data_IF_090072135057
#
_entry.id   IF_090072135057
#
_cell.length_a   1.000
_cell.length_b   1.000
_cell.length_c   1.000
_cell.angle_alpha   90.00
_cell.angle_beta   90.00
_cell.angle_gamma   90.00
#
_symmetry.space_group_name_H-M   'P 1'
#
loop_
_entity.id
_entity.type
_entity.pdbx_description
1 polymer ?
#
# COMPACT_ATOMS: atom_id res chain seq x y z
N UNK A 1 2.92 -11.27 -10.64
CA UNK A 1 3.57 -9.59 -10.93
C UNK A 1 4.41 -9.44 -10.15
N UNK A 2 5.06 -8.67 -9.97
CA UNK A 2 6.02 -7.67 -8.84
C UNK A 2 5.14 -7.82 -7.23
N UNK A 3 5.20 -8.09 -6.81
CA UNK A 3 4.46 -7.10 -5.15
C UNK A 3 6.01 -6.40 -4.31
N UNK A 4 5.31 -5.14 -4.49
CA UNK A 4 6.66 -4.18 -3.78
C UNK A 4 5.95 -3.49 -2.79
N UNK A 5 7.01 -3.12 -1.76
CA UNK A 5 6.07 -2.46 -0.51
C UNK A 5 7.78 -1.40 -0.77
N UNK A 6 7.20 0.08 0.02
CA UNK A 6 7.95 1.16 -0.32
C UNK A 6 8.37 1.78 0.95
N UNK A 7 9.81 1.95 1.67
CA UNK A 7 10.06 2.71 2.35
C UNK A 7 10.56 4.39 2.40
N UNK A 8 9.77 4.95 2.70
CA UNK A 8 9.85 6.75 2.93
C UNK A 8 10.61 6.75 4.19
N UNK A 9 11.48 7.69 3.87
CA UNK A 9 12.61 8.02 4.78
C UNK A 9 12.01 9.89 4.92
N UNK A 10 11.94 10.06 5.58
CA UNK A 10 11.48 11.97 5.40
C UNK A 10 11.10 12.24 6.92
N UNK A 11 11.83 13.97 7.28
CA UNK A 11 11.49 14.26 8.28
C UNK A 11 12.26 13.85 10.03
N UNK A 12 13.03 12.91 8.68
CA UNK A 12 13.90 12.01 10.43
C UNK A 12 12.79 10.88 10.41
N UNK A 13 11.95 10.50 9.99
CA UNK A 13 10.84 9.39 10.25
C UNK A 13 10.86 8.46 9.23
N UNK A 14 10.84 7.02 9.44
CA UNK A 14 10.83 5.95 8.53
C UNK A 14 9.11 5.18 8.61
N UNK A 15 8.83 5.58 7.18
CA UNK A 15 7.14 4.97 6.99
C UNK A 15 7.35 4.11 6.06
N UNK A 16 7.03 2.91 6.22
CA UNK A 16 6.65 1.75 5.17
C UNK A 16 5.42 1.92 4.45
N UNK A 17 5.08 1.36 3.33
CA UNK A 17 3.66 1.52 2.76
C UNK A 17 3.42 -0.05 2.01
N UNK A 18 2.63 -0.62 2.23
CA UNK A 18 2.65 -2.07 2.38
C UNK A 18 3.87 -3.09 2.91
N UNK A 19 3.00 -4.53 3.16
CA UNK A 19 4.06 -5.15 4.26
C UNK A 19 4.84 -6.30 2.74
N UNK A 20 4.26 -6.62 1.41
CA UNK A 20 4.64 -7.78 0.98
C UNK A 20 3.88 -8.75 1.32
N UNK A 21 4.79 -9.40 0.50
CA UNK A 21 4.86 -11.04 0.97
C UNK A 21 5.52 -11.38 2.47
N UNK A 22 5.14 -12.11 3.49
CA UNK A 22 5.91 -13.12 4.69
C UNK A 22 6.72 -13.86 4.07
N UNK A 23 7.82 -13.78 5.05
CA UNK A 23 8.69 -14.97 4.52
C UNK A 23 8.13 -16.55 5.28
N UNK A 24 7.08 -16.33 6.11
CA UNK A 24 5.96 -17.50 5.56
C UNK A 24 5.57 -18.33 4.44
N UNK A 25 5.24 -16.76 3.41
CA UNK A 25 5.02 -17.37 2.40
C UNK A 25 6.58 -18.26 1.47
N UNK A 26 7.71 -17.89 1.74
CA UNK A 26 8.84 -18.35 1.50
C UNK A 26 8.68 -19.84 1.91
N UNK A 27 8.26 -20.02 3.11
CA UNK A 27 8.65 -21.13 3.91
C UNK A 27 7.47 -22.33 3.46
N UNK A 28 6.05 -21.85 3.53
CA UNK A 28 5.52 -22.34 3.29
C UNK A 28 3.66 -21.75 2.78
N UNK A 29 3.99 -20.95 1.78
CA UNK A 29 2.52 -19.95 1.34
C UNK A 29 1.62 -20.92 1.12
N UNK A 30 1.42 -22.01 1.39
CA UNK A 30 -0.50 -22.84 1.29
C UNK A 30 -0.68 -22.92 2.77
N UNK A 31 0.24 -22.77 3.72
CA UNK A 31 -0.22 -22.82 5.05
C UNK A 31 -0.62 -21.46 5.53
N UNK A 32 0.33 -20.49 5.02
CA UNK A 32 0.06 -19.04 5.88
C UNK A 32 -1.12 -18.11 4.93
N UNK A 33 -1.05 -18.64 3.39
CA UNK A 33 -2.33 -17.91 2.67
C UNK A 33 -3.45 -18.64 3.04
N UNK A 34 -3.75 -20.08 2.96
CA UNK A 34 -4.61 -20.93 2.91
C UNK A 34 -5.02 -21.45 1.69
N UNK A 35 -5.70 -22.58 1.70
CA UNK A 35 -6.43 -23.11 0.08
C UNK A 35 -7.10 -22.06 -1.25
N UNK A 36 -7.40 -21.40 -0.48
CA UNK A 36 -8.60 -20.21 -1.33
C UNK A 36 -7.84 -19.31 -1.93
N UNK A 37 -6.68 -18.48 -1.13
CA UNK A 37 -5.99 -17.33 -0.96
C UNK A 37 -4.20 -17.69 -2.00
N UNK A 38 -4.03 -18.83 -2.06
CA UNK A 38 -2.52 -19.47 -2.24
C UNK A 38 -3.08 -19.34 -3.90
N UNK A 39 -4.31 -20.20 -4.46
CA UNK A 39 -4.59 -20.39 -5.52
C UNK A 39 -5.30 -19.18 -6.36
N UNK A 40 -5.81 -18.03 -5.67
CA UNK A 40 -5.90 -17.43 -6.39
C UNK A 40 -4.18 -16.43 -6.75
N UNK A 41 -3.69 -16.19 -5.53
CA UNK A 41 -2.28 -15.22 -5.64
C UNK A 41 -1.16 -16.02 -5.30
N UNK A 42 -0.33 -16.42 -6.21
CA UNK A 42 0.49 -17.96 -5.93
C UNK A 42 1.95 -16.99 -5.67
N UNK A 43 2.53 -17.05 -4.58
CA UNK A 43 4.03 -16.13 -3.73
C UNK A 43 4.90 -16.81 -4.61
N UNK A 44 5.62 -16.08 -5.72
CA UNK A 44 7.22 -16.55 -6.16
C UNK A 44 8.06 -15.70 -5.42
N UNK A 45 8.84 -15.93 -4.01
CA UNK A 45 9.87 -15.25 -3.41
C UNK A 45 11.03 -16.24 -2.76
N UNK A 46 12.06 -15.44 -2.42
CA UNK A 46 12.79 -15.93 -1.25
C UNK A 46 12.55 -15.45 0.18
N UNK A 47 13.26 -15.87 0.65
CA UNK A 47 13.68 -15.13 2.43
C UNK A 47 14.00 -13.76 2.64
N UNK A 48 14.86 -13.34 1.31
CA UNK A 48 15.95 -12.32 1.23
C UNK A 48 14.79 -11.42 -0.02
N UNK A 49 13.86 -11.82 -0.13
CA UNK A 49 12.41 -10.74 -1.04
C UNK A 49 11.57 -10.27 0.28
N UNK A 50 11.91 -10.70 1.71
CA UNK A 50 10.45 -10.13 2.57
C UNK A 50 11.15 -8.88 2.64
N UNK A 51 10.51 -7.91 2.96
CA UNK A 51 10.26 -6.88 3.49
C UNK A 51 11.00 -7.11 4.93
N UNK A 52 11.01 -7.82 6.30
CA UNK A 52 11.59 -8.03 7.40
C UNK A 52 13.61 -8.33 6.62
N UNK A 53 13.73 -8.90 5.54
CA UNK A 53 15.37 -8.78 5.41
C UNK A 53 15.83 -7.72 5.05
N UNK A 54 15.31 -7.51 3.72
CA UNK A 54 14.94 -6.05 2.85
C UNK A 54 15.91 -5.09 3.78
N UNK A 55 14.65 -4.61 4.67
CA UNK A 55 14.43 -3.03 6.22
C UNK A 55 15.89 -3.41 6.63
N UNK A 56 16.48 -4.61 6.84
CA UNK A 56 18.01 -4.45 7.69
C UNK A 56 19.10 -4.34 6.39
N UNK A 57 19.20 -4.34 5.28
CA UNK A 57 19.74 -3.57 4.20
C UNK A 57 19.94 -2.10 4.43
N UNK A 58 19.13 -1.53 5.64
CA UNK A 58 18.86 -0.11 5.63
C UNK A 58 18.98 -0.06 7.27
N UNK A 59 19.63 -0.74 7.47
CA UNK A 59 19.77 -0.86 9.22
C UNK A 59 18.64 -0.49 10.05
N UNK A 60 17.11 -0.99 9.48
CA UNK A 60 15.86 -1.17 10.04
C UNK A 60 15.55 -2.34 10.51
N UNK A 61 15.31 -1.75 12.05
CA UNK A 61 14.22 -3.34 12.70
C UNK A 61 13.09 -2.57 12.36
N UNK A 62 11.92 -3.58 12.82
CA UNK A 62 10.29 -2.82 12.62
C UNK A 62 10.41 -1.72 14.09
N UNK A 63 10.77 -1.80 15.06
CA UNK A 63 10.88 -0.84 16.57
C UNK A 63 11.40 0.64 15.78
N UNK A 64 12.25 0.79 14.38
CA UNK A 64 12.46 1.63 14.16
C UNK A 64 11.49 2.32 12.68
N UNK A 65 10.14 1.68 12.52
CA UNK A 65 9.34 2.26 11.52
C UNK A 65 8.29 2.84 12.65
N UNK A 66 8.25 4.44 11.81
CA UNK A 66 7.32 5.29 13.16
C UNK A 66 5.80 4.98 12.53
N UNK A 67 5.52 4.06 10.66
CA UNK A 67 4.34 3.87 10.78
C UNK A 67 4.38 2.56 9.70
N UNK A 68 3.23 1.99 9.35
CA UNK A 68 3.04 0.63 8.30
C UNK A 68 1.95 0.93 7.94
N UNK A 69 1.50 1.96 6.59
CA UNK A 69 0.66 2.24 6.09
C UNK A 69 -0.20 1.13 4.87
N UNK A 70 -0.92 0.29 5.08
CA UNK A 70 -1.80 -0.41 4.53
C UNK A 70 -2.61 0.12 3.26
N UNK A 71 -1.99 0.41 2.01
CA UNK A 71 -3.02 0.56 1.00
C UNK A 71 -4.20 -0.02 0.98
N UNK A 72 -4.28 -1.29 1.77
CA UNK A 72 -5.61 -2.53 1.75
C UNK A 72 -5.01 -3.75 2.12
N UNK A 73 -5.96 -4.73 2.21
CA UNK A 73 -5.73 -5.67 3.08
C UNK A 73 -5.42 -7.02 2.58
N UNK A 74 -5.04 -7.04 0.85
CA UNK A 74 -5.14 -8.35 0.04
C UNK A 74 -4.25 -8.90 0.66
N UNK A 75 -3.84 -10.26 0.41
CA UNK A 75 -3.04 -10.91 0.95
C UNK A 75 -1.64 -10.69 0.32
N UNK A 76 -1.09 -10.29 -0.54
CA UNK A 76 0.22 -9.71 -0.84
C UNK A 76 0.80 -8.11 -0.75
N UNK A 77 -0.55 -7.01 0.22
CA UNK A 77 -0.06 -5.98 0.63
C UNK A 77 0.11 -6.51 2.24
N UNK A 78 -0.64 -7.24 2.46
CA UNK A 78 -1.15 -7.69 4.21
C UNK A 78 -0.14 -8.72 5.12
N UNK A 79 0.54 -9.67 4.08
CA UNK A 79 0.91 -10.98 4.95
C UNK A 79 1.96 -10.85 5.84
N UNK A 80 2.93 -9.92 5.54
CA UNK A 80 4.51 -9.61 6.26
C UNK A 80 4.11 -8.84 7.54
N UNK A 81 3.11 -8.13 7.74
CA UNK A 81 2.08 -7.45 8.94
C UNK A 81 3.06 -7.98 10.41
N UNK A 82 2.72 -9.30 10.83
CA UNK A 82 3.01 -10.23 11.86
C UNK A 82 4.54 -10.02 11.65
N UNK A 83 5.23 -10.52 10.45
CA UNK A 83 6.91 -9.49 10.60
C UNK A 83 7.39 -8.78 10.97
N UNK A 84 6.53 -7.57 10.89
CA UNK A 84 6.73 -6.10 11.18
C UNK A 84 6.18 -5.75 12.96
N UNK A 85 5.74 -6.86 13.21
CA UNK A 85 4.83 -6.18 14.78
C UNK A 85 5.58 -5.66 15.90
N UNK A 86 6.84 -5.19 15.29
CA UNK A 86 7.33 -3.94 16.55
C UNK A 86 7.43 -2.51 16.22
N UNK A 87 7.07 -2.37 14.94
CA UNK A 87 6.74 -1.53 14.49
C UNK A 87 5.57 -0.21 15.24
N UNK A 88 5.79 0.75 14.93
CA UNK A 88 4.76 1.85 16.23
C UNK A 88 3.90 1.91 16.21
N UNK A 89 3.25 2.12 14.63
CA UNK A 89 1.72 2.29 14.45
C UNK A 89 1.39 1.47 13.01
N UNK A 90 0.40 0.70 12.76
CA UNK A 90 0.00 -0.03 11.75
C UNK A 90 -1.25 1.16 11.69
N UNK A 91 -1.61 1.57 10.28
CA UNK A 91 -2.35 2.39 9.44
C UNK A 91 -3.28 1.85 8.68
N UNK A 92 -4.43 1.32 8.98
CA UNK A 92 -5.57 1.61 7.49
C UNK A 92 -6.65 1.94 7.09
N UNK A 93 -7.67 2.22 6.36
CA UNK A 93 -8.67 3.16 5.77
C UNK A 93 -9.49 2.17 7.04
N UNK A 94 -10.41 2.65 7.53
CA UNK A 94 -11.53 2.57 8.19
C UNK A 94 -12.18 1.58 7.75
N UNK A 95 -12.83 2.22 5.85
CA UNK A 95 -13.94 1.24 5.49
C UNK A 95 -12.72 -0.03 4.73
N UNK A 96 -11.67 -0.07 4.86
CA UNK A 96 -10.97 -1.49 4.44
C UNK A 96 -11.05 -2.52 6.12
N UNK A 97 -10.98 -2.19 6.99
CA UNK A 97 -11.06 -2.64 8.46
C UNK A 97 -12.48 -2.83 8.56
N UNK A 98 -13.50 -2.09 8.22
CA UNK A 98 -14.85 -2.64 8.30
C UNK A 98 -15.06 -3.97 7.08
N UNK A 99 -14.64 -3.76 6.40
CA UNK A 99 -15.02 -4.64 5.23
C UNK A 99 -14.52 -5.80 5.25
N UNK A 100 -13.01 -6.18 6.18
CA UNK A 100 -12.63 -6.92 6.42
C UNK A 100 -12.72 -7.64 7.50
N UNK A 101 -13.45 -7.16 8.58
CA UNK A 101 -14.44 -8.11 9.33
C UNK A 101 -15.62 -9.05 9.07
N UNK A 102 -16.45 -8.31 7.75
CA UNK A 102 -17.21 -9.48 7.24
C UNK A 102 -16.86 -10.68 6.95
N UNK A 103 -18.01 -11.66 6.70
CA UNK A 103 -17.11 -12.64 6.19
C UNK A 103 -16.94 -12.31 4.57
N UNK A 104 -15.68 -12.31 4.16
CA UNK A 104 -15.26 -12.27 3.06
C UNK A 104 -14.66 -13.32 2.14
N UNK A 105 -14.33 -13.84 1.25
CA UNK A 105 -13.09 -14.83 0.90
C UNK A 105 -11.69 -13.69 0.53
N UNK A 106 -12.03 -12.40 0.44
CA UNK A 106 -10.68 -11.90 -0.36
C UNK A 106 -9.55 -11.65 1.21
N UNK A 107 -10.43 -11.57 2.43
CA UNK A 107 -9.48 -11.22 3.21
C UNK A 107 -9.34 -12.34 4.39
N UNK A 108 -8.16 -12.84 4.67
CA UNK A 108 -7.79 -13.45 5.94
C UNK A 108 -7.20 -12.81 7.10
N UNK A 109 -7.83 -12.90 8.18
CA UNK A 109 -7.71 -11.91 9.55
C UNK A 109 -6.69 -12.94 10.35
N UNK A 110 -6.11 -13.65 10.01
CA UNK A 110 -4.82 -14.58 10.25
C UNK A 110 -3.73 -13.98 10.13
N UNK A 111 -3.77 -13.50 8.99
CA UNK A 111 -2.37 -12.64 8.15
C UNK A 111 -1.83 -11.45 9.25
N UNK A 112 -2.80 -10.79 10.21
CA UNK A 112 -2.63 -9.59 11.09
C UNK A 112 -3.23 -10.32 12.19
N UNK A 113 -3.98 -11.18 12.72
CA UNK A 113 -4.30 -11.65 13.86
C UNK A 113 -2.62 -11.56 14.97
N UNK A 114 -3.20 -10.75 16.38
CA UNK A 114 -2.17 -10.24 17.42
C UNK A 114 -1.28 -8.84 17.08
N UNK A 115 -1.86 -8.11 15.75
CA UNK A 115 -1.23 -6.79 15.72
C UNK A 115 -2.12 -5.40 15.72
N UNK A 116 -2.56 -4.90 16.38
CA UNK A 116 -3.31 -3.81 16.07
C UNK A 116 -3.03 -2.82 15.05
N UNK A 117 -4.32 -2.61 13.93
CA UNK A 117 -4.38 -1.74 12.85
C UNK A 117 -5.32 -0.66 12.61
N UNK A 118 -4.99 0.63 13.17
CA UNK A 118 -5.87 1.73 13.89
C UNK A 118 -6.61 2.17 12.49
N UNK A 119 -7.95 2.73 12.49
CA UNK A 119 -8.08 3.27 11.39
C UNK A 119 -7.89 4.67 11.10
N UNK A 120 -8.04 5.05 9.90
CA UNK A 120 -6.96 6.24 9.95
C UNK A 120 -7.76 7.43 9.95
N UNK A 121 -7.77 8.23 10.84
CA UNK A 121 -8.81 9.59 10.66
C UNK A 121 -8.58 10.18 9.54
N UNK A 122 -9.72 10.38 8.97
CA UNK A 122 -10.16 10.98 7.27
C UNK A 122 -10.45 12.26 7.87
N UNK A 123 -9.67 13.42 6.86
CA UNK A 123 -10.82 14.96 7.07
C UNK A 123 -11.08 15.20 5.38
N UNK A 124 -11.87 16.19 5.74
CA UNK A 124 -12.44 16.63 4.58
C UNK A 124 -11.12 17.22 3.84
N UNK A 125 -10.69 16.63 2.45
CA UNK A 125 -9.79 17.00 1.13
C UNK A 125 -10.40 17.32 0.06
N UNK A 126 -10.74 18.49 -0.59
CA UNK A 126 -10.85 19.39 -1.98
C UNK A 126 -10.15 18.74 -2.92
N UNK A 127 -8.95 18.23 -2.74
CA UNK A 127 -7.78 17.56 -3.78
C UNK A 127 -7.69 16.31 -3.69
N UNK A 128 -8.66 15.70 -2.70
CA UNK A 128 -8.43 14.16 -2.90
C UNK A 128 -9.83 13.59 -3.77
N UNK A 129 -9.74 12.79 -4.37
CA UNK A 129 -11.09 12.11 -5.42
C UNK A 129 -12.21 12.35 -4.62
N UNK A 130 -11.90 11.48 -3.58
CA UNK A 130 -13.53 11.28 -3.13
C UNK A 130 -13.34 12.25 -1.73
N UNK A 131 -12.75 13.01 -1.75
CA UNK A 131 -13.12 14.37 -0.62
C UNK A 131 -12.43 14.52 0.50
N UNK A 132 -11.46 13.37 0.51
CA UNK A 132 -11.04 12.93 2.16
C UNK A 132 -9.86 12.45 2.24
N UNK A 133 -8.47 13.09 3.25
CA UNK A 133 -7.30 12.33 3.33
C UNK A 133 -7.04 12.36 4.66
N UNK A 134 -5.86 12.06 5.07
CA UNK A 134 -5.43 12.04 6.41
C UNK A 134 -4.30 12.37 6.14
N UNK A 135 -3.58 13.84 6.59
CA UNK A 135 -1.96 14.09 7.01
C UNK A 135 -1.80 13.39 8.00
N UNK A 136 -0.77 12.41 7.33
CA UNK A 136 -0.57 10.98 9.30
C UNK A 136 0.14 12.05 10.38
N UNK A 137 1.69 13.13 9.72
CA UNK A 137 2.22 13.65 10.84
C UNK A 137 1.79 15.17 11.04
N UNK A 138 0.54 16.19 10.20
CA UNK A 138 0.02 17.36 10.12
C UNK A 138 1.24 18.39 9.87
N UNK A 139 2.39 17.74 9.68
CA UNK A 139 3.16 18.69 8.32
C UNK A 139 3.02 18.38 6.78
N UNK A 140 2.29 17.87 6.13
CA UNK A 140 2.06 17.81 5.02
C UNK A 140 2.65 16.63 4.07
N UNK A 141 4.28 16.15 5.18
CA UNK A 141 5.21 15.32 4.42
C UNK A 141 4.49 13.87 3.82
N UNK A 142 3.52 13.23 4.77
CA UNK A 142 2.58 11.59 4.04
C UNK A 142 1.25 12.42 4.24
N UNK A 143 0.84 11.80 2.97
CA UNK A 143 -0.58 11.81 3.26
C UNK A 143 -1.55 10.94 2.89
N UNK A 144 -2.28 10.05 3.49
CA UNK A 144 -3.07 9.04 3.15
C UNK A 144 -4.36 9.77 2.58
N UNK A 145 -4.66 9.32 0.91
CA UNK A 145 -6.00 10.26 0.13
C UNK A 145 -6.28 8.35 -0.01
N UNK A 146 -8.01 8.61 0.65
CA UNK A 146 -8.95 8.06 0.13
C UNK A 146 -9.10 7.63 -1.22
N UNK A 147 -9.16 6.38 -1.89
CA UNK A 147 -9.37 5.93 -3.25
C UNK A 147 -9.92 4.71 -3.77
N UNK A 148 -11.03 4.58 -2.82
CA UNK A 148 -11.70 3.17 -2.93
C UNK A 148 -11.93 3.01 -4.92
N UNK A 149 -11.92 1.41 -4.81
CA UNK A 149 -11.93 0.61 -6.54
C UNK A 149 -11.87 -0.38 -6.33
N UNK A 150 -10.12 -0.60 -6.21
CA UNK A 150 -9.50 -1.86 -6.03
C UNK A 150 -10.44 -3.00 -5.02
N UNK A 151 -10.05 -2.24 -3.82
CA UNK A 151 -11.45 -2.63 -2.41
C UNK A 151 -12.16 -1.46 -2.30
N UNK A 152 -12.70 -1.72 -0.87
CA UNK A 152 -13.99 -0.77 -0.63
C UNK A 152 -13.68 0.14 0.25
N UNK A 153 -12.32 0.32 0.71
CA UNK A 153 -11.82 1.02 1.52
C UNK A 153 -9.88 1.34 0.97
N UNK A 154 -9.78 0.94 -0.05
CA UNK A 154 -8.20 1.33 -0.95
C UNK A 154 -7.78 2.91 -0.76
N UNK A 155 -6.29 2.98 -0.25
CA UNK A 155 -6.21 4.40 -0.55
C UNK A 155 -4.31 4.19 -1.31
N UNK A 156 -4.42 5.56 -1.77
CA UNK A 156 -2.78 6.08 -2.41
C UNK A 156 -2.43 6.79 -1.09
N UNK A 157 -0.78 6.74 -1.16
CA UNK A 157 0.00 7.46 -0.26
C UNK A 157 0.54 8.92 -1.04
N UNK A 158 0.60 10.07 -0.76
CA UNK A 158 1.17 10.92 -1.36
C UNK A 158 2.37 11.31 -0.53
N UNK A 159 3.31 11.60 -1.07
CA UNK A 159 4.68 11.82 -0.35
C UNK A 159 5.06 13.28 -0.95
N UNK A 160 5.28 14.48 0.21
CA UNK A 160 5.64 15.81 -0.38
C UNK A 160 7.24 16.14 0.37
N UNK A 161 7.82 16.64 -0.70
CA UNK A 161 9.34 16.83 0.04
C UNK A 161 9.42 18.23 -0.95
N UNK A 162 9.99 19.65 -0.04
CA UNK A 162 10.79 20.37 -1.23
C UNK A 162 9.83 21.05 -2.06
N UNK A 163 8.42 21.06 -1.95
CA UNK A 163 7.93 21.44 -3.07
C UNK A 163 7.85 19.88 -3.91
N UNK A 164 8.30 19.20 -4.60
CA UNK A 164 8.19 17.50 -4.86
C UNK A 164 7.17 16.65 -4.43
N UNK A 165 6.71 15.74 -5.25
CA UNK A 165 5.80 15.02 -4.65
C UNK A 165 5.77 13.60 -4.97
N UNK A 166 5.82 12.48 -4.93
CA UNK A 166 5.55 11.23 -5.22
C UNK A 166 3.99 10.51 -4.98
N UNK A 167 3.76 9.63 -5.24
CA UNK A 167 2.10 8.82 -5.62
C UNK A 167 2.53 7.39 -4.99
N UNK A 168 2.58 6.52 -3.84
CA UNK A 168 2.29 5.12 -4.50
C UNK A 168 0.82 4.59 -4.28
N UNK A 169 0.31 4.16 -5.42
CA UNK A 169 -0.98 3.69 -5.81
C UNK A 169 -1.75 2.45 -5.18
N UNK A 170 -0.51 1.82 -4.84
CA UNK A 170 -1.41 0.51 -4.54
C UNK A 170 -1.67 -0.46 -5.18
N UNK A 171 -2.77 -1.24 -5.18
CA UNK A 171 -3.51 -1.42 -6.57
C UNK A 171 -4.67 -0.29 -7.24
N UNK A 172 -4.69 0.38 -6.90
CA UNK A 172 -5.46 1.23 -7.62
C UNK A 172 -5.03 1.72 -9.07
N UNK A 173 -4.10 1.33 -9.74
CA UNK A 173 -3.51 1.23 -11.03
C UNK A 173 -2.46 0.18 -11.06
N UNK A 174 -2.05 -0.55 -11.92
CA UNK A 174 -0.50 -1.64 -11.88
C UNK A 174 0.16 -0.49 -13.04
N UNK A 175 0.15 0.04 -13.56
CA UNK A 175 1.18 0.91 -14.15
C UNK A 175 0.83 2.16 -15.00
N UNK A 176 1.79 2.93 -15.28
CA UNK A 176 1.25 4.28 -16.49
C UNK A 176 0.09 4.17 -17.67
N UNK A 177 0.08 3.25 -18.54
CA UNK A 177 -1.21 2.64 -19.09
C UNK A 177 -2.59 2.65 -17.98
N UNK A 178 -2.50 2.36 -16.91
CA UNK A 178 -3.54 2.44 -16.03
C UNK A 178 -4.47 3.92 -16.05
N UNK A 179 -3.56 4.61 -15.48
CA UNK A 179 -4.43 5.88 -15.84
C UNK A 179 -4.01 6.70 -16.88
N UNK A 180 -3.39 6.46 -17.69
CA UNK A 180 -3.11 7.30 -19.04
C UNK A 180 -4.03 6.82 -19.79
N UNK A 181 -4.46 5.60 -19.90
CA UNK A 181 -5.68 4.81 -21.11
C UNK A 181 -6.64 4.57 -20.48
N UNK A 182 -6.88 4.56 -19.01
CA UNK A 182 -8.45 4.22 -18.15
C UNK A 182 -7.94 2.75 -18.06
N UNK A 183 -7.24 1.45 -18.06
CA UNK A 183 -7.24 0.56 -18.20
C UNK A 183 -7.42 0.11 -17.11
N UNK A 184 -8.36 -0.61 -16.60
CA UNK A 184 -8.89 -0.88 -15.44
C UNK A 184 -7.89 -3.00 -15.43
N UNK A 185 -7.24 -3.29 -14.57
CA UNK A 185 -6.56 -4.13 -13.42
C UNK A 185 -6.88 -4.84 -12.59
N UNK A 186 -6.70 -6.52 -12.76
CA UNK A 186 -6.76 -6.25 -10.86
C UNK A 186 -8.50 -6.88 -10.72
N UNK A 187 -8.43 -7.60 -9.48
CA UNK A 187 -9.57 -7.43 -8.86
C UNK A 187 -10.59 -6.11 -8.95
N UNK A 188 -11.57 -5.74 -8.78
CA UNK A 188 -12.13 -4.48 -8.73
C UNK A 188 -13.64 -4.86 -7.81
N UNK A 189 -13.44 -3.97 -6.94
CA UNK A 189 -14.51 -3.76 -5.65
C UNK A 189 -15.89 -2.54 -6.38
N UNK A 190 -14.92 -2.00 -7.07
CA UNK A 190 -15.74 -0.95 -7.78
C UNK A 190 -15.70 -0.03 -8.99
N UNK A 191 -16.41 -0.49 -10.34
CA UNK A 191 -15.42 0.10 -11.30
C UNK A 191 -15.51 1.66 -11.49
N UNK A 192 -16.49 2.38 -10.87
CA UNK A 192 -16.99 4.16 -11.51
C UNK A 192 -15.93 4.80 -10.51
N UNK A 193 -15.89 3.75 -9.12
CA UNK A 193 -14.86 4.27 -8.01
C UNK A 193 -13.18 4.33 -8.56
N UNK A 194 -13.25 2.82 -8.98
CA UNK A 194 -11.80 2.95 -10.05
C UNK A 194 -11.18 3.70 -11.07
N UNK A 195 -12.31 4.75 -11.52
CA UNK A 195 -11.86 4.72 -12.87
C UNK A 195 -12.03 6.28 -12.27
N UNK A 196 -12.39 6.86 -11.57
CA UNK A 196 -12.17 8.27 -10.40
C UNK A 196 -10.56 8.04 -10.01
N UNK A 197 -10.67 7.05 -8.79
CA UNK A 197 -8.82 7.21 -9.20
C UNK A 197 -7.77 7.31 -9.96
N UNK A 198 -8.63 6.48 -11.27
CA UNK A 198 -7.55 6.43 -12.35
C UNK A 198 -7.06 7.76 -12.52
N UNK A 199 -8.45 8.89 -12.87
CA UNK A 199 -8.25 10.26 -13.68
C UNK A 199 -7.36 10.92 -12.38
N UNK A 200 -7.70 10.69 -11.10
CA UNK A 200 -6.87 11.46 -10.03
C UNK A 200 -5.69 10.77 -10.55
N UNK A 201 -4.96 9.76 -10.23
CA UNK A 201 -3.94 9.13 -10.66
C UNK A 201 -2.92 10.18 -11.84
N UNK A 202 -3.98 9.86 -12.83
CA UNK A 202 -3.33 10.74 -13.95
C UNK A 202 -3.42 11.93 -14.28
N UNK A 203 -4.05 12.74 -13.01
CA UNK A 203 -4.09 14.54 -12.87
C UNK A 203 -2.95 14.17 -11.93
N UNK A 204 -2.70 13.57 -11.12
CA UNK A 204 -1.32 13.37 -10.05
C UNK A 204 -0.23 13.59 -10.98
N UNK A 205 0.01 12.78 -11.67
CA UNK A 205 1.15 11.90 -12.57
C UNK A 205 1.67 13.15 -13.70
N UNK A 206 0.66 14.12 -13.67
CA UNK A 206 0.80 15.31 -15.01
C UNK A 206 1.31 16.41 -14.50
N UNK A 207 1.34 16.16 -13.09
CA UNK A 207 1.73 17.78 -11.78
C UNK A 207 3.12 17.78 -12.18
N UNK A 208 3.69 19.52 -12.54
CA UNK A 208 4.96 19.21 -12.84
C UNK A 208 5.87 19.12 -11.69
N UNK A 209 5.08 19.19 -10.56
CA UNK A 209 6.59 18.79 -9.37
C UNK A 209 5.79 17.41 -8.63
N UNK A 210 5.27 16.40 -9.31
CA UNK A 210 5.24 14.68 -9.36
C UNK A 210 6.60 14.10 -10.12
N UNK A 211 7.24 13.53 -9.53
CA UNK A 211 8.77 12.64 -9.75
C UNK A 211 7.98 11.62 -10.64
N UNK A 212 7.02 10.74 -9.36
CA UNK A 212 7.02 9.41 -9.86
C UNK A 212 5.56 9.22 -9.28
N UNK A 213 4.40 7.98 -10.06
CA UNK A 213 3.44 7.45 -9.72
C UNK A 213 4.16 6.13 -9.56
N UNK A 214 4.67 5.55 -8.68
CA UNK A 214 4.76 4.07 -8.21
C UNK A 214 3.34 3.06 -7.71
N UNK A 215 3.43 1.53 -8.17
CA UNK A 215 2.21 0.84 -8.06
C UNK A 215 3.14 -0.44 -7.61
N UNK A 216 2.41 -1.61 -6.81
CA UNK A 216 2.76 -2.36 -6.13
C UNK A 216 3.08 -3.30 -7.12
N UNK A 217 2.87 -3.34 -8.25
CA UNK A 217 2.99 -4.73 -9.92
C UNK A 217 3.43 -3.96 -11.04
N UNK A 218 3.77 -2.61 -10.97
CA UNK A 218 4.60 -2.19 -12.12
C UNK A 218 5.61 -3.24 -12.31
N UNK A 219 5.77 -3.89 -13.58
CA UNK A 219 7.07 -4.52 -14.00
C UNK A 219 7.66 -3.92 -14.84
N UNK A 220 7.64 -3.28 -15.44
CA UNK A 220 8.45 -1.67 -15.81
C UNK A 220 9.02 -1.20 -15.04
N UNK A 221 8.68 -0.65 -14.43
CA UNK A 221 9.34 0.39 -13.16
C UNK A 221 10.63 -1.09 -12.26
N UNK A 222 11.37 0.02 -12.66
CA UNK A 222 12.48 -1.07 -11.93
C UNK A 222 13.98 -0.06 -10.81
N UNK A 223 13.28 1.32 -11.20
CA UNK A 223 14.02 1.72 -9.86
C UNK A 223 13.66 1.89 -8.25
N UNK A 224 14.89 1.44 -7.93
CA UNK A 224 14.80 1.18 -6.23
C UNK A 224 14.65 2.06 -5.32
N UNK A 225 15.32 3.47 -6.08
CA UNK A 225 15.46 4.79 -4.96
C UNK A 225 15.30 6.13 -5.42
N UNK A 226 14.29 6.70 -5.19
CA UNK A 226 13.92 7.88 -5.58
C UNK A 226 14.39 8.98 -4.51
N UNK A 227 15.07 10.06 -5.05
CA UNK A 227 15.45 11.46 -4.19
C UNK A 227 15.22 12.49 -4.85
N UNK A 228 14.18 13.37 -3.73
CA UNK A 228 14.06 14.82 -4.17
C UNK A 228 13.66 15.45 -2.98
#
# INVERSE_FOLDING_TARGET
MPVKAFLIKINGKNVLVDTGWSEQCAINARRHLGIALYFSSQPTLTLNDSVIRQLKNFDLTPEKLDAVILTHLDCDHASAIKDLKGAKHFYATKEELDIAQLPNPRYRKSLWEGVEIEGVQMNYDSHAPFGKSCDLFGDGSVRIVYTPGHSAGSCCVVVKDNGKMAVIAGDNGTNEKSWSELILSGPIHNIQNMKISLRWLNKMYQNPNCVAVLTSHDKDYNETKIEF
#
